data_IF_648705820315
#
_entry.id   IF_648705820315
#
_cell.length_a   1.000
_cell.length_b   1.000
_cell.length_c   1.000
_cell.angle_alpha   90.00
_cell.angle_beta   90.00
_cell.angle_gamma   90.00
#
_symmetry.space_group_name_H-M   'P 1'
#
loop_
_entity.id
_entity.type
_entity.pdbx_description
1 polymer ?
#
# COMPACT_ATOMS: atom_id res chain seq x y z
N UNK A 1 3.05 -0.63 8.50
CA UNK A 1 4.46 -0.42 7.62
C UNK A 1 5.16 -1.50 8.47
N UNK A 2 5.13 -1.22 9.89
CA UNK A 2 6.19 -1.71 10.78
C UNK A 2 5.87 -3.13 11.24
N UNK A 3 4.37 -3.83 10.83
CA UNK A 3 4.23 -5.09 10.70
C UNK A 3 4.40 -5.89 10.01
N UNK A 4 4.74 -5.50 8.87
CA UNK A 4 5.00 -6.55 7.55
C UNK A 4 6.71 -6.06 7.72
N UNK A 5 7.38 -4.96 7.90
CA UNK A 5 8.84 -5.16 7.95
C UNK A 5 9.03 -6.42 9.07
N UNK A 6 8.15 -6.64 10.02
CA UNK A 6 8.53 -7.79 11.23
C UNK A 6 8.55 -9.17 10.46
N UNK A 7 7.46 -9.28 9.46
CA UNK A 7 7.02 -10.54 8.81
C UNK A 7 8.46 -10.42 7.76
N UNK A 8 8.51 -9.63 7.24
CA UNK A 8 9.99 -9.51 6.30
C UNK A 8 11.66 -10.06 6.78
N UNK A 9 11.54 -9.66 8.31
CA UNK A 9 12.71 -10.24 8.83
C UNK A 9 12.57 -11.45 9.11
N UNK A 10 11.62 -12.07 9.82
CA UNK A 10 11.13 -13.38 9.65
C UNK A 10 11.44 -14.58 7.97
N UNK A 11 10.83 -14.00 7.15
CA UNK A 11 10.56 -14.73 6.03
C UNK A 11 11.89 -14.61 5.29
N UNK A 12 12.74 -14.08 5.07
CA UNK A 12 13.69 -13.98 4.30
C UNK A 12 14.76 -15.06 4.73
N UNK A 13 15.47 -15.10 5.85
CA UNK A 13 16.11 -15.71 6.50
C UNK A 13 15.26 -17.51 6.09
N UNK A 14 14.04 -17.44 6.20
CA UNK A 14 13.38 -18.79 6.11
C UNK A 14 13.14 -19.30 4.95
N UNK A 15 12.96 -18.64 3.73
CA UNK A 15 13.29 -18.88 2.49
C UNK A 15 14.53 -18.77 1.26
N UNK A 16 14.82 -18.16 1.63
CA UNK A 16 16.30 -17.38 1.11
C UNK A 16 17.44 -18.02 1.60
N UNK A 17 17.81 -18.29 3.43
CA UNK A 17 19.01 -19.21 3.88
C UNK A 17 18.56 -20.60 3.87
N UNK A 18 17.94 -20.70 4.85
CA UNK A 18 17.51 -21.94 5.36
C UNK A 18 17.37 -22.81 3.62
N UNK A 19 15.88 -22.34 3.08
CA UNK A 19 15.88 -23.32 1.99
C UNK A 19 17.38 -23.43 0.51
N UNK A 20 18.38 -22.41 1.06
CA UNK A 20 19.54 -22.43 -0.03
C UNK A 20 20.38 -23.71 1.09
N UNK A 21 20.23 -23.77 2.34
CA UNK A 21 20.97 -24.54 3.20
C UNK A 21 20.26 -26.10 2.70
N UNK A 22 19.03 -26.30 2.92
CA UNK A 22 18.48 -27.55 2.53
C UNK A 22 18.67 -27.66 1.09
N UNK A 23 18.94 -26.66 0.04
CA UNK A 23 19.40 -27.10 -1.08
C UNK A 23 20.94 -28.28 -1.31
N UNK A 24 21.85 -27.13 -0.51
CA UNK A 24 23.07 -27.38 -0.68
C UNK A 24 23.53 -29.08 0.17
N UNK A 25 22.38 -29.32 1.60
CA UNK A 25 22.58 -30.49 1.98
C UNK A 25 22.10 -31.86 1.46
N UNK A 26 20.94 -31.60 0.19
CA UNK A 26 19.77 -32.06 0.11
C UNK A 26 19.37 -32.74 0.97
N UNK A 27 18.50 -31.61 1.80
CA UNK A 27 17.71 -31.98 3.01
C UNK A 27 16.12 -32.28 2.00
N UNK A 28 15.34 -33.28 2.74
CA UNK A 28 13.98 -33.53 1.95
C UNK A 28 13.23 -33.39 3.14
N UNK A 29 12.18 -33.48 2.83
CA UNK A 29 10.71 -34.24 4.19
C UNK A 29 11.13 -35.36 4.77
N UNK A 30 11.48 -36.53 4.02
CA UNK A 30 11.63 -37.84 4.38
C UNK A 30 12.70 -37.88 5.33
N UNK A 31 13.67 -37.09 5.23
CA UNK A 31 14.81 -36.94 6.16
C UNK A 31 14.83 -36.03 7.09
N UNK A 32 14.26 -34.88 7.26
CA UNK A 32 14.31 -34.01 8.27
C UNK A 32 12.68 -33.75 8.22
N UNK A 33 11.84 -34.29 8.78
CA UNK A 33 10.26 -34.05 8.98
C UNK A 33 9.68 -32.67 9.93
N UNK A 34 10.16 -32.92 10.66
CA UNK A 34 9.70 -31.80 11.45
C UNK A 34 10.73 -30.38 11.36
N UNK A 35 11.79 -30.43 10.76
CA UNK A 35 12.89 -29.04 10.46
C UNK A 35 11.36 -28.45 9.13
N UNK A 36 11.33 -29.46 8.05
CA UNK A 36 10.65 -28.79 6.63
C UNK A 36 9.28 -28.58 7.18
N UNK A 37 8.68 -29.36 7.97
CA UNK A 37 7.03 -28.97 8.51
C UNK A 37 7.06 -27.39 9.19
N UNK A 38 8.15 -27.05 10.46
CA UNK A 38 8.13 -26.02 10.58
C UNK A 38 7.88 -24.57 9.89
N UNK A 39 9.31 -25.06 9.19
CA UNK A 39 9.93 -24.27 7.80
C UNK A 39 8.73 -23.52 7.03
N UNK A 40 8.14 -24.41 6.74
CA UNK A 40 6.93 -24.75 5.39
C UNK A 40 5.70 -23.87 6.37
N UNK A 41 5.29 -24.20 7.35
CA UNK A 41 4.43 -23.36 8.02
C UNK A 41 4.71 -22.36 8.37
N UNK A 42 6.03 -21.64 8.58
CA UNK A 42 6.00 -20.24 8.84
C UNK A 42 6.13 -19.42 7.75
N UNK A 43 6.60 -20.10 6.67
CA UNK A 43 6.88 -19.58 5.29
C UNK A 43 5.59 -19.20 4.70
N UNK A 44 4.46 -20.17 4.89
CA UNK A 44 3.12 -20.28 4.64
C UNK A 44 2.41 -19.14 5.63
N UNK A 45 2.69 -19.07 6.68
CA UNK A 45 2.01 -18.24 7.82
C UNK A 45 2.50 -16.51 7.60
N UNK A 46 3.96 -16.56 7.16
CA UNK A 46 4.30 -15.03 6.82
C UNK A 46 3.62 -14.74 5.65
N UNK A 47 3.61 -15.36 4.54
CA UNK A 47 2.90 -14.77 3.47
C UNK A 47 1.84 -14.42 3.04
N UNK A 48 0.83 -15.04 4.34
CA UNK A 48 -0.73 -14.60 4.36
C UNK A 48 -0.66 -13.34 4.94
N UNK A 49 0.31 -13.34 6.03
CA UNK A 49 0.42 -12.35 7.26
C UNK A 49 0.81 -10.85 6.52
N UNK A 50 2.06 -11.17 5.68
CA UNK A 50 2.52 -9.67 4.61
C UNK A 50 1.22 -9.71 3.99
N UNK A 51 0.43 -10.67 3.14
CA UNK A 51 -0.75 -10.36 1.67
C UNK A 51 -1.72 -9.71 2.37
N UNK A 52 -2.12 -10.14 4.10
CA UNK A 52 -3.53 -8.91 4.23
C UNK A 52 -3.12 -7.93 4.92
N UNK A 53 -1.90 -7.97 5.70
CA UNK A 53 -1.33 -6.47 5.96
C UNK A 53 -0.90 -5.73 4.53
N UNK A 54 -0.92 -5.94 3.86
CA UNK A 54 -0.61 -5.08 2.58
C UNK A 54 -1.91 -4.98 1.88
N UNK A 55 -2.77 -5.63 2.10
CA UNK A 55 -4.05 -5.06 1.68
C UNK A 55 -4.77 -3.67 2.95
N UNK A 56 -4.73 -3.97 4.03
CA UNK A 56 -5.10 -3.31 4.62
C UNK A 56 -4.73 -1.86 4.50
N UNK A 57 -3.18 -1.68 4.31
CA UNK A 57 -2.20 -0.73 4.24
C UNK A 57 -2.75 -0.32 3.18
N UNK A 58 -2.97 -0.77 1.97
CA UNK A 58 -4.14 -0.43 0.48
C UNK A 58 -5.12 0.17 0.84
N UNK A 59 -5.97 -0.35 1.90
CA UNK A 59 -7.05 0.65 2.17
C UNK A 59 -6.97 1.38 2.74
N UNK A 60 -6.16 1.78 3.83
CA UNK A 60 -6.19 2.81 4.43
C UNK A 60 -5.24 4.11 3.45
N UNK A 61 -4.76 3.82 2.48
CA UNK A 61 -3.87 4.74 1.49
C UNK A 61 -5.24 5.00 0.72
N UNK A 62 -5.95 3.86 0.10
CA UNK A 62 -7.40 4.24 -0.42
C UNK A 62 -8.36 5.55 -0.05
N UNK A 63 -8.23 5.35 1.38
CA UNK A 63 -9.29 5.99 2.20
C UNK A 63 -8.61 7.23 2.69
N UNK A 64 -6.99 7.75 2.82
CA UNK A 64 -6.47 8.72 2.93
C UNK A 64 -6.70 9.55 1.81
N UNK A 65 -6.60 9.13 0.73
CA UNK A 65 -6.83 9.77 -1.16
C UNK A 65 -8.34 9.98 -1.24
N UNK A 66 -8.93 9.51 -1.29
CA UNK A 66 -10.37 9.83 -1.43
C UNK A 66 -11.61 9.84 -0.75
N UNK A 67 -11.13 9.98 0.89
CA UNK A 67 -12.40 10.69 1.54
C UNK A 67 -11.70 10.50 3.36
N UNK A 68 -10.40 11.61 3.53
CA UNK A 68 -9.75 11.59 4.58
C UNK A 68 -10.77 11.78 5.58
N UNK A 69 -11.20 12.05 5.73
CA UNK A 69 -12.55 12.16 7.17
C UNK A 69 -12.64 10.78 7.48
N UNK A 70 -13.07 9.27 6.37
CA UNK A 70 -13.36 8.45 6.68
C UNK A 70 -11.97 7.84 7.00
N UNK A 71 -11.06 8.46 7.24
CA UNK A 71 -9.60 7.36 6.81
C UNK A 71 -8.95 8.18 8.84
N UNK A 72 -9.40 9.51 9.02
CA UNK A 72 -9.09 9.73 10.49
C UNK A 72 -10.28 9.13 11.55
N UNK A 73 -11.57 8.61 11.46
CA UNK A 73 -12.24 8.15 12.07
C UNK A 73 -11.72 6.92 12.37
N UNK A 74 -11.13 5.86 11.22
CA UNK A 74 -11.23 4.11 11.40
C UNK A 74 -9.63 3.98 11.45
N UNK A 75 -8.75 4.61 11.61
CA UNK A 75 -7.23 4.35 11.54
C UNK A 75 -6.33 5.65 12.11
N UNK A 76 -7.15 6.59 12.83
CA UNK A 76 -6.50 7.48 14.00
C UNK A 76 -6.35 6.73 15.27
N UNK A 77 -4.87 6.88 15.69
CA UNK A 77 -4.42 6.31 17.13
C UNK A 77 -4.58 4.76 16.84
N UNK A 78 -4.80 4.42 18.52
CA UNK A 78 -4.87 3.12 18.31
C UNK A 78 -5.85 2.49 17.81
N UNK A 79 -6.51 2.83 17.11
CA UNK A 79 -7.43 2.07 16.39
C UNK A 79 -7.12 0.64 15.62
N UNK A 80 -5.72 1.20 14.45
CA UNK A 80 -4.93 1.00 13.67
C UNK A 80 -4.45 -0.22 14.35
N UNK A 81 -3.78 -0.64 15.49
CA UNK A 81 -3.46 -1.69 16.47
C UNK A 81 -4.61 -2.50 16.11
N UNK A 82 -6.31 -2.18 16.76
CA UNK A 82 -7.26 -3.35 16.41
C UNK A 82 -7.24 -3.97 15.32
N UNK A 83 -7.55 -2.92 13.99
CA UNK A 83 -7.13 -3.35 12.61
C UNK A 83 -6.08 -3.95 12.66
N UNK A 84 -5.11 -4.35 12.91
CA UNK A 84 -3.86 -5.24 12.76
C UNK A 84 -3.78 -6.56 13.56
N UNK A 85 -4.72 -6.55 14.85
CA UNK A 85 -5.31 -7.87 14.93
C UNK A 85 -5.25 -8.47 13.81
N UNK A 86 -6.27 -8.10 12.28
CA UNK A 86 -7.04 -9.25 11.61
C UNK A 86 -6.09 -9.68 10.94
N UNK A 87 -4.44 -9.08 10.18
CA UNK A 87 -4.03 -9.82 9.56
C UNK A 87 -3.00 -11.00 10.42
N UNK A 88 -2.37 -10.19 11.80
CA UNK A 88 -1.94 -11.24 12.96
C UNK A 88 -2.53 -12.05 13.24
N UNK A 89 -4.00 -12.54 13.02
CA UNK A 89 -4.86 -13.33 13.70
C UNK A 89 -4.82 -14.43 12.33
N UNK A 90 -4.79 -13.84 10.64
CA UNK A 90 -4.45 -14.73 9.45
C UNK A 90 -3.63 -15.89 10.17
N UNK A 91 -1.99 -14.58 10.37
CA UNK A 91 -1.17 -15.48 10.67
C UNK A 91 -1.01 -16.65 11.28
N UNK A 92 -1.71 -16.61 12.81
CA UNK A 92 -1.55 -17.42 13.64
C UNK A 92 -2.74 -18.54 13.23
N UNK A 93 -3.64 -18.23 12.56
CA UNK A 93 -4.43 -19.24 11.32
C UNK A 93 -3.50 -19.92 10.61
N UNK A 94 -2.97 -19.81 9.63
CA UNK A 94 -1.95 -20.43 9.01
C UNK A 94 -1.27 -21.18 9.31
N UNK A 95 -0.20 -20.63 10.39
CA UNK A 95 0.77 -21.22 11.34
C UNK A 95 0.16 -22.65 11.87
N UNK A 96 -0.67 -22.59 12.25
CA UNK A 96 -1.58 -23.70 13.55
C UNK A 96 -2.43 -24.94 12.81
N UNK A 97 -3.33 -24.14 11.47
CA UNK A 97 -4.33 -25.27 10.67
C UNK A 97 -4.18 -25.78 9.48
N UNK A 98 -2.95 -24.74 8.46
CA UNK A 98 -3.16 -24.81 7.27
C UNK A 98 -2.10 -26.04 6.67
N UNK A 99 -1.70 -26.35 5.70
CA UNK A 99 -1.15 -27.27 5.01
C UNK A 99 -0.09 -26.23 4.63
N UNK A 100 1.48 -27.02 5.68
CA UNK A 100 2.18 -26.10 5.05
C UNK A 100 2.81 -26.67 3.57
N UNK A 101 3.39 -25.58 3.18
CA UNK A 101 4.69 -25.99 1.84
C UNK A 101 5.84 -26.32 2.26
N UNK A 102 6.39 -27.35 1.61
CA UNK A 102 7.42 -28.29 1.83
C UNK A 102 8.50 -27.89 0.43
N UNK A 103 9.48 -27.71 1.28
CA UNK A 103 10.42 -27.13 0.13
C UNK A 103 11.42 -28.35 -0.61
N UNK A 104 11.40 -28.51 -1.87
CA UNK A 104 12.14 -29.70 -2.64
C UNK A 104 13.27 -28.98 -3.55
N UNK A 105 14.42 -29.92 -2.33
CA UNK A 105 15.84 -29.05 -3.33
C UNK A 105 15.96 -29.52 -4.42
N UNK A 106 15.29 -30.63 -4.94
CA UNK A 106 15.33 -31.23 -6.44
C UNK A 106 14.82 -30.16 -7.57
N UNK A 107 14.01 -29.34 -6.74
CA UNK A 107 13.08 -28.47 -7.78
C UNK A 107 13.39 -27.35 -7.72
N UNK A 108 14.15 -26.78 -6.53
CA UNK A 108 14.27 -25.30 -5.65
C UNK A 108 12.87 -24.58 -5.69
N UNK A 109 12.32 -25.06 -5.35
CA UNK A 109 10.58 -24.97 -4.83
C UNK A 109 10.02 -25.44 -3.49
N UNK A 110 8.75 -24.78 -3.05
CA UNK A 110 7.90 -25.00 -2.56
C UNK A 110 6.65 -25.87 -3.31
N UNK A 111 6.22 -26.90 -2.62
CA UNK A 111 5.15 -27.69 -3.27
C UNK A 111 4.30 -28.30 -1.65
N UNK A 112 2.78 -28.32 -1.86
CA UNK A 112 2.21 -29.03 -0.86
C UNK A 112 2.21 -29.95 -0.61
N UNK A 113 2.30 -31.03 -2.42
CA UNK A 113 2.54 -32.34 -1.91
C UNK A 113 4.52 -32.93 -1.55
N UNK A 114 4.51 -33.19 -0.92
CA UNK A 114 5.68 -33.74 -0.28
C UNK A 114 6.61 -34.85 -1.08
N UNK A 115 5.74 -35.89 -1.40
CA UNK A 115 5.83 -36.95 -2.55
C UNK A 115 5.96 -36.41 -4.18
N UNK A 116 5.88 -34.91 -4.14
CA UNK A 116 6.22 -34.36 -6.04
C UNK A 116 6.88 -34.51 -6.60
N UNK A 117 6.92 -35.38 -7.42
CA UNK A 117 7.95 -35.96 -8.30
C UNK A 117 8.42 -37.56 -8.09
N UNK A 118 7.83 -38.05 -7.36
CA UNK A 118 7.56 -39.91 -7.15
C UNK A 118 6.65 -40.08 -7.75
N UNK A 119 6.76 -41.49 -7.49
CA UNK A 119 5.25 -42.27 -8.12
C UNK A 119 4.49 -42.56 -6.96
N UNK A 120 4.30 -41.63 -5.62
CA UNK A 120 3.43 -41.52 -4.66
C UNK A 120 2.91 -40.26 -4.77
N UNK A 121 3.19 -39.57 -5.89
CA UNK A 121 2.44 -38.26 -6.17
C UNK A 121 0.72 -38.45 -6.18
N UNK A 122 0.04 -37.84 -5.25
CA UNK A 122 -1.04 -37.50 -5.73
C UNK A 122 -1.40 -35.82 -5.31
N UNK A 123 -1.63 -35.36 -6.10
CA UNK A 123 -2.00 -33.89 -6.72
C UNK A 123 -3.51 -33.54 -5.86
N UNK A 124 -4.40 -34.46 -5.92
CA UNK A 124 -5.45 -34.30 -5.40
C UNK A 124 -5.33 -33.94 -3.80
N UNK A 125 -4.97 -34.87 -3.21
CA UNK A 125 -4.80 -35.31 -1.82
C UNK A 125 -3.93 -33.90 -1.19
N UNK A 126 -3.29 -33.57 -1.28
CA UNK A 126 -2.42 -32.29 -0.95
C UNK A 126 -2.57 -31.33 -1.98
N UNK A 127 -3.86 -30.78 -2.54
CA UNK A 127 -4.19 -29.71 -2.94
C UNK A 127 -4.62 -28.65 -2.00
N UNK A 128 -4.21 -27.64 -1.57
CA UNK A 128 -4.13 -26.35 -0.49
C UNK A 128 -5.27 -25.52 -1.18
N UNK A 129 -6.55 -25.78 -1.20
CA UNK A 129 -7.22 -24.95 -1.87
C UNK A 129 -8.10 -23.81 -1.43
N UNK A 130 -7.33 -23.53 -0.20
CA UNK A 130 -7.13 -21.94 0.37
C UNK A 130 -6.02 -21.45 0.60
N UNK A 131 -4.72 -22.02 -0.15
CA UNK A 131 -3.77 -21.09 -0.56
C UNK A 131 -4.42 -20.83 -2.11
N UNK A 132 -4.82 -21.60 -2.82
CA UNK A 132 -5.30 -20.81 -4.29
C UNK A 132 -6.34 -19.99 -4.11
N UNK A 133 -7.52 -19.74 -3.39
CA UNK A 133 -8.11 -19.37 -2.93
C UNK A 133 -7.53 -17.69 -2.66
N UNK A 134 -6.68 -18.13 -1.09
CA UNK A 134 -6.40 -16.47 -1.00
C UNK A 134 -5.51 -16.05 -2.16
N UNK A 135 -4.57 -17.12 -2.67
CA UNK A 135 -4.10 -15.71 -4.07
C UNK A 135 -4.14 -15.28 -4.97
N UNK A 136 -5.56 -15.76 -5.35
CA UNK A 136 -6.71 -15.49 -6.38
C UNK A 136 -7.49 -14.03 -5.16
N UNK A 137 -7.65 -14.06 -4.31
CA UNK A 137 -8.25 -13.18 -3.48
C UNK A 137 -7.23 -11.99 -3.37
N UNK A 138 -6.30 -12.14 -3.12
CA UNK A 138 -5.83 -10.94 -2.88
C UNK A 138 -5.17 -10.26 -4.10
N UNK A 139 -4.37 -10.89 -5.04
CA UNK A 139 -4.52 -10.31 -6.60
C UNK A 139 -5.45 -9.67 -6.99
N UNK A 140 -6.99 -9.89 -6.59
CA UNK A 140 -7.87 -9.13 -7.11
C UNK A 140 -8.14 -7.99 -6.70
N UNK A 141 -8.36 -7.92 -5.03
CA UNK A 141 -8.41 -7.35 -4.35
C UNK A 141 -7.42 -6.07 -3.95
N UNK A 142 -5.52 -6.36 -4.46
CA UNK A 142 -4.85 -5.30 -4.28
C UNK A 142 -5.14 -4.68 -6.16
N UNK A 143 -5.82 -5.34 -6.98
CA UNK A 143 -5.46 -4.59 -8.41
C UNK A 143 -6.70 -3.32 -8.18
N UNK A 144 -7.86 -3.79 -7.88
CA UNK A 144 -8.90 -2.78 -7.44
C UNK A 144 -8.47 -1.78 -6.55
N UNK A 145 -7.82 -2.25 -5.19
CA UNK A 145 -7.36 -1.00 -4.37
C UNK A 145 -6.35 0.30 -5.45
N UNK A 146 -5.61 -0.53 -5.71
CA UNK A 146 -4.49 0.30 -6.88
C UNK A 146 -5.02 1.25 -7.77
N UNK A 147 -5.67 0.83 -8.39
CA UNK A 147 -6.58 1.45 -9.36
C UNK A 147 -7.49 2.44 -8.52
N UNK A 148 -8.10 2.33 -7.76
CA UNK A 148 -8.69 3.35 -7.09
C UNK A 148 -8.17 4.11 -6.26
N UNK A 149 -6.65 3.89 -5.90
CA UNK A 149 -5.25 4.79 -5.42
C UNK A 149 -5.04 6.03 -6.61
N UNK A 150 -5.01 5.40 -7.62
CA UNK A 150 -4.66 5.73 -8.65
C UNK A 150 -5.52 6.86 -9.65
N UNK A 151 -6.61 6.54 -9.53
CA UNK A 151 -7.54 7.37 -9.74
C UNK A 151 -7.88 8.41 -9.19
N UNK A 152 -7.94 8.32 -7.46
CA UNK A 152 -7.84 9.31 -6.49
C UNK A 152 -6.55 10.21 -6.92
N UNK A 153 -5.14 9.71 -7.03
CA UNK A 153 -4.42 10.90 -6.50
C UNK A 153 -4.34 11.42 -8.24
N UNK A 154 -5.04 11.01 -9.06
CA UNK A 154 -4.90 11.64 -10.77
C UNK A 154 -6.25 12.86 -10.38
N UNK A 155 -6.93 12.61 -9.86
CA UNK A 155 -8.22 13.52 -9.70
C UNK A 155 -7.83 14.88 -8.77
N UNK A 156 -7.11 14.28 -7.71
CA UNK A 156 -6.28 15.05 -6.60
C UNK A 156 -4.98 16.12 -7.26
N UNK A 157 -4.34 15.42 -8.50
CA UNK A 157 -3.50 16.46 -8.95
C UNK A 157 -4.02 17.63 -10.16
N UNK A 158 -4.79 16.81 -10.75
CA UNK A 158 -5.85 17.63 -11.66
C UNK A 158 -6.48 19.56 -10.99
N UNK A 159 -6.99 19.24 -9.76
CA UNK A 159 -7.49 19.68 -8.76
C UNK A 159 -6.51 21.04 -8.65
N UNK A 160 -5.79 20.11 -7.71
CA UNK A 160 -4.21 20.95 -7.85
C UNK A 160 -3.68 22.12 -8.79
N UNK A 161 -3.30 20.97 -9.96
CA UNK A 161 -2.87 22.14 -11.56
C UNK A 161 -4.10 22.99 -11.80
N UNK A 162 -5.54 22.68 -11.75
CA UNK A 162 -6.02 23.65 -12.07
C UNK A 162 -6.35 25.10 -11.04
N UNK A 163 -5.92 24.62 -9.89
CA UNK A 163 -5.95 26.34 -8.80
C UNK A 163 -4.27 26.62 -8.85
N UNK A 164 -3.69 26.24 -9.47
CA UNK A 164 -2.17 26.75 -9.35
C UNK A 164 -2.36 27.71 -10.77
N UNK A 165 -2.80 26.87 -11.74
CA UNK A 165 -3.21 28.01 -13.12
C UNK A 165 -3.89 29.13 -12.94
N UNK A 166 -5.16 28.74 -12.13
CA UNK A 166 -5.85 30.09 -11.68
C UNK A 166 -5.12 31.05 -10.91
N UNK A 167 -4.43 30.81 -9.71
CA UNK A 167 -3.64 31.71 -9.11
C UNK A 167 -2.63 32.58 -9.76
N UNK A 168 -1.96 31.73 -10.77
CA UNK A 168 -0.85 32.86 -11.42
C UNK A 168 -1.45 33.24 -12.30
N UNK A 169 -2.49 33.12 -13.28
CA UNK A 169 -3.68 33.96 -13.65
C UNK A 169 -3.78 35.18 -13.31
N UNK A 170 -4.28 35.30 -11.98
CA UNK A 170 -4.76 36.07 -11.07
C UNK A 170 -3.69 36.96 -10.89
N UNK A 171 -2.37 36.64 -10.37
CA UNK A 171 -1.10 37.57 -10.24
C UNK A 171 -0.61 38.25 -11.35
N UNK A 172 -0.63 37.88 -12.59
CA UNK A 172 -0.57 38.32 -13.85
C UNK A 172 -2.21 39.60 -14.37
N UNK A 173 -2.80 39.25 -13.74
CA UNK A 173 -3.94 40.12 -13.94
C UNK A 173 -3.97 41.25 -13.48
N UNK A 174 -3.75 41.02 -11.90
CA UNK A 174 -3.26 42.12 -10.69
C UNK A 174 -2.30 43.07 -11.08
N UNK A 175 -0.80 42.20 -11.35
CA UNK A 175 0.23 43.07 -11.88
C UNK A 175 0.11 43.64 -12.93
N UNK A 176 -0.91 43.26 -14.00
CA UNK A 176 -1.08 44.37 -15.22
C UNK A 176 -1.91 45.36 -14.38
N UNK A 177 -3.06 45.27 -13.75
CA UNK A 177 -3.91 46.67 -13.48
C UNK A 177 -2.76 47.35 -12.62
N UNK A 178 -1.66 46.98 -11.85
CA UNK A 178 -0.67 47.81 -11.19
C UNK A 178 -0.17 49.02 -12.06
N UNK A 179 0.27 47.78 -13.30
CA UNK A 179 0.90 48.85 -14.26
C UNK A 179 0.48 49.73 -14.84
N UNK A 180 -0.90 49.46 -15.51
CA UNK A 180 -2.02 50.51 -16.24
C UNK A 180 -2.49 51.38 -14.99
N UNK A 181 -2.86 51.22 -14.17
CA UNK A 181 -2.95 52.73 -13.32
C UNK A 181 -1.58 53.96 -13.14
N UNK A 182 -0.75 53.73 -13.26
CA UNK A 182 0.67 54.16 -13.12
C UNK A 182 1.35 54.63 -14.83
N UNK A 183 0.55 54.12 -15.30
CA UNK A 183 0.40 55.05 -16.97
C UNK A 183 -0.52 55.85 -17.25
N UNK A 184 -1.29 56.19 -16.64
CA UNK A 184 -2.55 57.76 -17.10
C UNK A 184 -1.57 58.89 -16.81
N UNK A 185 -1.55 59.85 -17.92
CA UNK A 185 -0.70 61.05 -17.82
C UNK A 185 -1.58 61.54 -16.76
N UNK A 186 -0.75 62.40 -16.33
CA UNK A 186 -1.23 63.37 -14.73
C UNK A 186 -2.04 64.22 -15.76
N UNK A 187 -2.92 64.58 -16.00
CA UNK A 187 -4.06 65.89 -16.17
C UNK A 187 -3.35 67.37 -15.81
N UNK A 188 -2.98 67.82 -15.62
CA UNK A 188 -2.81 69.18 -15.09
C UNK A 188 -3.85 69.56 -14.56
N UNK A 189 -4.01 69.83 -13.31
CA UNK A 189 -4.68 70.69 -12.61
C UNK A 189 -5.22 72.28 -13.25
N UNK A 190 -5.67 72.49 -13.83
CA UNK A 190 -6.60 73.93 -14.01
C UNK A 190 -6.40 74.69 -12.24
N UNK A 191 -5.71 75.99 -12.12
CA UNK A 191 -5.86 76.44 -11.16
C UNK A 191 -7.58 77.14 -11.45
N UNK A 192 -8.09 77.02 -10.06
CA UNK A 192 -9.14 77.62 -9.72
C UNK A 192 -9.33 77.84 -8.34
N UNK A 193 -8.78 79.32 -8.34
CA UNK A 193 -8.98 79.93 -7.25
C UNK A 193 -10.28 79.83 -6.47
N UNK A 194 -10.28 79.36 -4.90
CA UNK A 194 -11.92 80.04 -3.98
C UNK A 194 -11.63 81.43 -3.62
N UNK A 195 -12.22 82.01 -3.57
CA UNK A 195 -12.71 82.74 -2.02
C UNK A 195 -13.85 83.99 -2.49
N UNK A 196 -14.94 83.94 -2.35
CA UNK A 196 -15.75 83.97 -0.94
C UNK A 196 -15.98 85.33 -0.81
N UNK A 197 -17.36 85.72 -0.56
CA UNK A 197 -18.47 86.33 -0.31
C UNK A 197 -19.15 86.44 0.93
N UNK A 198 -19.17 87.65 1.88
CA UNK A 198 -19.76 88.10 2.96
C UNK A 198 -20.08 87.48 4.09
N UNK A 199 -19.86 87.63 5.11
CA UNK A 199 -21.04 88.02 6.33
C UNK A 199 -19.78 88.90 7.49
N UNK A 200 -20.54 90.15 7.95
CA UNK A 200 -21.11 90.68 8.58
C UNK A 200 -20.22 90.28 10.28
#
# INVERSE_FOLDING_TARGET
MFWIGVLDIMEIPNINILAGYSTITGDFFCLNPIWNYVLGSVSLANWFGASYAAILLAINRCLETCAPRYASKLFDGKKTLVWLLFPTGFWFYTLLFQLPCIYSPEYFACFFDPYFGTEFHDPIKFANYYHAFHDTFVFVVLIILYVIICIGIWVKYKQVKSHSTAIKQQRIVSGNSSKRFSSFPYFPHSHVSHATSSKI
#
